data_IF_884231437358
#
_entry.id   IF_884231437358
#
_cell.length_a   1.000
_cell.length_b   1.000
_cell.length_c   1.000
_cell.angle_alpha   90.00
_cell.angle_beta   90.00
_cell.angle_gamma   90.00
#
_symmetry.space_group_name_H-M   'P 1'
#
loop_
_entity.id
_entity.type
_entity.pdbx_description
1 polymer ?
#
# COMPACT_ATOMS: atom_id res chain seq x y z
N UNK A 1 6.51 1.04 -13.94
CA UNK A 1 4.88 0.95 -13.06
C UNK A 1 4.08 0.19 -13.98
N UNK A 2 3.86 0.16 -15.71
CA UNK A 2 3.16 -1.05 -15.82
C UNK A 2 3.87 -2.06 -16.00
N UNK A 3 5.03 -2.30 -15.77
CA UNK A 3 5.37 -3.83 -15.57
C UNK A 3 5.35 -4.61 -14.15
N UNK A 4 5.21 -3.71 -13.26
CA UNK A 4 4.85 -4.30 -12.12
C UNK A 4 3.41 -4.40 -11.83
N UNK A 5 2.57 -3.72 -12.34
CA UNK A 5 1.03 -4.19 -12.60
C UNK A 5 0.67 -5.38 -12.85
N UNK A 6 1.75 -5.73 -14.37
CA UNK A 6 1.21 -6.44 -15.27
C UNK A 6 1.84 -7.69 -14.00
N UNK A 7 2.71 -8.39 -13.59
CA UNK A 7 3.41 -9.15 -12.58
C UNK A 7 2.58 -9.21 -11.33
N UNK A 8 1.92 -7.60 -11.10
CA UNK A 8 0.64 -8.09 -10.04
C UNK A 8 -0.32 -8.56 -10.27
N UNK A 9 -1.08 -8.43 -11.57
CA UNK A 9 -1.93 -9.13 -11.87
C UNK A 9 -2.57 -10.66 -12.20
N UNK A 10 -0.90 -11.04 -12.69
CA UNK A 10 -0.81 -12.66 -12.92
C UNK A 10 -0.34 -13.43 -11.69
N UNK A 11 0.23 -12.44 -10.65
CA UNK A 11 0.12 -12.95 -9.16
C UNK A 11 -1.24 -13.10 -8.44
N UNK A 12 -1.93 -11.91 -8.77
CA UNK A 12 -3.04 -12.15 -7.65
C UNK A 12 -3.92 -13.26 -8.35
N UNK A 13 -4.19 -13.87 -9.88
CA UNK A 13 -4.92 -13.91 -10.64
C UNK A 13 -4.33 -15.69 -10.42
N UNK A 14 -3.60 -15.98 -9.67
CA UNK A 14 -2.64 -17.11 -9.32
C UNK A 14 -2.89 -18.07 -8.29
N UNK A 15 -3.03 -16.84 -7.07
CA UNK A 15 -3.52 -17.32 -6.02
C UNK A 15 -4.54 -16.48 -4.80
N UNK A 16 -5.67 -15.64 -5.51
CA UNK A 16 -6.35 -15.02 -5.25
C UNK A 16 -7.46 -15.86 -4.37
N UNK A 17 -7.70 -17.38 -4.78
CA UNK A 17 -8.72 -18.55 -4.38
C UNK A 17 -8.07 -18.97 -3.33
N UNK A 18 -7.24 -18.93 -2.47
CA UNK A 18 -6.43 -19.69 -1.70
C UNK A 18 -6.92 -19.28 -0.13
N UNK A 19 -7.86 -20.35 0.44
CA UNK A 19 -8.19 -19.87 2.01
C UNK A 19 -7.64 -19.50 2.78
N UNK A 20 -6.03 -19.75 2.60
CA UNK A 20 -5.02 -19.37 3.82
C UNK A 20 -4.76 -18.10 3.38
N UNK A 21 -4.72 -17.09 2.46
CA UNK A 21 -4.27 -15.53 2.66
C UNK A 21 -5.69 -14.78 3.25
N UNK A 22 -4.53 -14.22 4.11
CA UNK A 22 -5.51 -12.82 4.83
C UNK A 22 -5.93 -12.08 4.09
N UNK A 23 -4.43 -11.06 3.62
CA UNK A 23 -4.37 -9.65 3.11
C UNK A 23 -3.30 -9.30 2.37
N UNK A 24 -3.57 -9.54 0.84
CA UNK A 24 -2.58 -8.36 0.39
C UNK A 24 -1.45 -7.12 0.44
N UNK A 25 -0.09 -7.85 1.02
CA UNK A 25 0.44 -6.31 1.32
C UNK A 25 1.35 -5.82 -0.23
N UNK A 26 1.02 -4.37 -0.28
CA UNK A 26 1.36 -3.56 -1.28
C UNK A 26 2.20 -2.69 -0.67
N UNK A 27 3.48 -2.90 -0.72
CA UNK A 27 4.60 -2.20 -0.60
C UNK A 27 4.94 -2.27 1.31
N UNK A 28 6.16 -2.25 0.96
CA UNK A 28 6.80 -2.44 2.68
C UNK A 28 7.58 -0.94 2.96
N UNK A 29 7.42 0.22 3.58
CA UNK A 29 8.24 1.34 3.66
C UNK A 29 9.20 2.18 2.32
N UNK A 30 7.67 2.03 1.42
CA UNK A 30 8.68 2.65 0.30
C UNK A 30 9.11 3.82 0.10
N UNK A 31 8.30 4.31 1.42
CA UNK A 31 8.72 6.14 1.42
C UNK A 31 9.84 6.67 1.94
N UNK A 32 11.12 5.28 2.36
CA UNK A 32 12.04 5.86 2.82
C UNK A 32 13.22 6.01 1.29
N UNK A 33 12.80 6.04 -0.05
CA UNK A 33 13.30 5.91 -0.52
C UNK A 33 13.10 7.21 -1.50
N UNK A 34 12.08 8.35 -0.58
CA UNK A 34 11.59 9.50 -1.63
C UNK A 34 12.56 10.93 -0.56
N UNK A 35 12.97 11.27 -1.57
CA UNK A 35 13.63 12.77 -1.18
C UNK A 35 13.11 13.94 -0.94
N UNK A 36 11.87 13.76 -0.89
CA UNK A 36 11.23 15.07 -1.00
C UNK A 36 9.34 14.75 -1.04
N UNK A 37 8.43 15.57 -0.29
CA UNK A 37 7.29 15.52 -0.34
C UNK A 37 6.59 14.83 -1.41
N UNK A 38 7.04 15.37 -2.88
CA UNK A 38 6.44 15.10 -4.63
C UNK A 38 6.51 13.57 -4.80
N UNK A 39 7.90 12.98 -4.13
CA UNK A 39 8.35 11.59 -4.11
C UNK A 39 7.16 10.96 -3.27
N UNK A 40 6.95 11.21 -2.36
CA UNK A 40 6.39 10.19 -1.35
C UNK A 40 5.02 10.08 -1.83
N UNK A 41 4.56 11.71 -2.01
CA UNK A 41 3.06 11.53 -2.92
C UNK A 41 2.50 10.42 -4.52
N UNK A 42 3.84 10.26 -5.20
CA UNK A 42 3.58 9.60 -6.11
C UNK A 42 3.78 8.37 -5.55
N UNK A 43 4.74 8.08 -4.77
CA UNK A 43 4.54 6.55 -4.10
C UNK A 43 3.48 5.90 -3.60
N UNK A 44 2.53 7.07 -2.72
CA UNK A 44 1.46 6.78 -1.98
C UNK A 44 0.48 6.48 -3.11
N UNK A 45 -0.04 7.33 -4.25
CA UNK A 45 -0.44 7.21 -5.79
C UNK A 45 -0.70 5.85 -6.03
N UNK A 46 1.34 5.35 -6.17
CA UNK A 46 1.35 4.31 -6.78
C UNK A 46 1.02 2.96 -6.19
N UNK A 47 1.18 2.89 -4.96
CA UNK A 47 -0.01 1.84 -3.79
C UNK A 47 -1.20 1.81 -4.21
N UNK A 48 -1.76 3.40 -4.31
CA UNK A 48 -3.24 3.34 -4.87
C UNK A 48 -3.70 2.48 -6.01
N UNK A 49 -3.02 2.55 -6.40
CA UNK A 49 -3.00 2.32 -8.47
C UNK A 49 -2.79 0.91 -8.41
N UNK A 50 -1.97 0.11 -7.39
CA UNK A 50 -1.87 -1.15 -7.60
C UNK A 50 -3.26 -1.54 -6.21
N UNK A 51 -3.36 -0.93 -5.20
CA UNK A 51 -4.61 -1.63 -4.56
C UNK A 51 -5.86 -1.66 -5.31
N UNK A 52 -6.09 -0.52 -6.10
CA UNK A 52 -7.56 -0.20 -7.12
C UNK A 52 -7.06 -2.02 -7.86
N UNK A 53 -6.20 -2.14 -8.86
CA UNK A 53 -5.94 -3.13 -9.34
C UNK A 53 -5.94 -4.89 -8.53
N UNK A 54 -5.58 -4.66 -7.14
CA UNK A 54 -5.82 -5.82 -6.24
C UNK A 54 -7.36 -6.12 -6.36
N UNK A 55 -8.20 -5.22 -5.72
CA UNK A 55 -9.31 -5.26 -5.18
C UNK A 55 -10.64 -5.38 -6.46
N UNK A 56 -10.32 -5.03 -7.31
CA UNK A 56 -10.89 -5.34 -9.01
C UNK A 56 -10.90 -6.73 -9.26
N UNK A 57 -9.63 -7.43 -9.04
CA UNK A 57 -9.35 -8.67 -9.41
C UNK A 57 -9.55 -9.55 -8.25
N UNK A 58 -9.65 -9.69 -6.70
CA UNK A 58 -9.69 -10.32 -5.83
C UNK A 58 -10.83 -9.49 -4.59
N UNK A 59 -11.94 -9.34 -4.79
CA UNK A 59 -12.42 -8.66 -3.29
C UNK A 59 -12.70 -8.97 -2.44
N UNK A 60 -11.86 -10.59 -1.64
CA UNK A 60 -12.44 -11.29 -0.53
C UNK A 60 -11.05 -10.73 0.06
N UNK A 61 -9.84 -10.73 -0.70
CA UNK A 61 -8.76 -10.04 0.60
C UNK A 61 -8.59 -9.02 0.39
N UNK A 62 -8.37 -8.26 1.72
CA UNK A 62 -8.14 -6.50 2.10
C UNK A 62 -6.76 -6.44 1.41
N UNK A 63 -6.52 -5.23 1.48
CA UNK A 63 -5.28 -4.41 0.85
C UNK A 63 -4.18 -3.99 1.94
N UNK A 64 -3.21 -4.07 1.82
CA UNK A 64 -2.58 -3.43 2.92
C UNK A 64 -1.24 -2.64 2.44
N UNK A 65 -1.18 -1.24 3.38
CA UNK A 65 0.75 -0.67 3.24
C UNK A 65 1.52 -0.71 4.38
N UNK A 66 2.74 -1.28 4.90
CA UNK A 66 3.39 -0.64 6.14
C UNK A 66 4.15 0.08 5.64
N UNK A 67 3.92 0.80 6.55
CA UNK A 67 5.00 2.08 7.11
C UNK A 67 6.04 1.96 8.19
N UNK A 68 6.94 2.61 7.90
CA UNK A 68 7.90 2.83 9.25
C UNK A 68 7.56 3.36 10.44
N UNK A 69 6.77 4.80 10.36
CA UNK A 69 5.87 5.39 11.31
C UNK A 69 4.49 5.99 10.72
N UNK A 70 3.61 6.85 11.48
CA UNK A 70 2.61 7.50 11.03
C UNK A 70 2.54 8.71 10.94
N UNK A 71 3.35 9.49 11.27
CA UNK A 71 4.29 10.80 11.34
C UNK A 71 3.42 11.66 13.00
N UNK A 72 4.74 12.32 12.64
CA UNK A 72 4.36 12.94 14.55
C UNK A 72 2.94 14.10 14.38
N UNK A 73 2.21 14.18 13.25
CA UNK A 73 1.49 15.42 13.48
C UNK A 73 0.19 14.23 12.55
N UNK A 74 -1.13 14.75 13.08
CA UNK A 74 -2.32 14.46 13.04
C UNK A 74 -3.03 14.67 11.31
N UNK A 75 -2.36 16.08 11.16
CA UNK A 75 -2.69 16.70 10.16
C UNK A 75 -1.73 16.90 9.13
N UNK A 76 -0.68 16.07 8.87
CA UNK A 76 0.88 15.91 8.19
C UNK A 76 1.34 14.92 8.16
N UNK A 77 1.21 14.44 9.26
CA UNK A 77 1.73 12.97 8.63
C UNK A 77 1.28 11.84 7.79
N UNK A 78 2.51 11.01 7.85
CA UNK A 78 1.96 9.54 7.12
C UNK A 78 0.81 8.95 6.62
N UNK A 79 0.44 8.86 7.90
CA UNK A 79 -0.85 8.39 8.04
C UNK A 79 -2.19 9.20 7.09
N UNK A 80 -1.92 9.85 7.75
CA UNK A 80 -3.16 11.21 7.07
C UNK A 80 -2.61 11.32 5.59
N UNK A 81 -1.53 11.65 4.54
CA UNK A 81 -0.98 11.49 3.51
C UNK A 81 -2.27 10.03 2.94
N UNK A 82 -1.86 8.74 3.82
CA UNK A 82 -1.82 7.74 2.49
C UNK A 82 -3.41 7.62 2.85
N UNK A 83 -4.09 8.24 3.87
CA UNK A 83 -5.72 8.52 3.70
C UNK A 83 -6.20 9.40 2.68
N UNK A 84 -5.17 10.29 1.94
CA UNK A 84 -5.56 11.48 1.15
C UNK A 84 -5.04 10.66 -0.13
N UNK A 85 -4.21 9.84 -0.63
CA UNK A 85 -3.66 9.43 -1.54
C UNK A 85 -3.71 8.06 -2.32
N UNK A 86 -3.43 7.55 -0.97
CA UNK A 86 -4.43 5.87 -1.31
C UNK A 86 -5.37 5.15 -0.10
N UNK A 87 -6.63 6.09 -0.85
CA UNK A 87 -7.64 5.39 -0.32
C UNK A 87 -8.62 4.21 0.08
N UNK A 88 -7.78 3.65 -1.38
CA UNK A 88 -7.91 2.14 -1.76
C UNK A 88 -7.28 1.07 -0.76
N UNK A 89 -6.73 1.57 -0.12
CA UNK A 89 -5.96 0.58 1.29
C UNK A 89 -6.89 0.72 2.37
N UNK A 90 -7.52 -1.24 2.43
CA UNK A 90 -8.28 -0.79 3.77
C UNK A 90 -7.62 -1.31 5.13
N UNK A 91 -6.24 -1.99 5.03
CA UNK A 91 -5.14 -1.91 6.16
C UNK A 91 -3.96 -1.18 6.17
N UNK A 92 -3.69 -0.56 7.28
CA UNK A 92 -2.35 0.41 7.55
C UNK A 92 -2.23 0.24 8.56
N UNK A 93 -0.71 -0.63 8.25
CA UNK A 93 0.12 -0.66 9.43
C UNK A 93 1.18 0.41 9.48
N UNK A 94 1.74 0.87 10.97
CA UNK A 94 3.03 1.44 11.16
C UNK A 94 3.90 0.37 11.99
N UNK A 95 4.91 -0.19 11.53
CA UNK A 95 5.70 -0.15 12.82
C UNK A 95 6.13 0.34 13.34
N UNK A 96 6.34 -0.01 14.99
CA UNK A 96 7.17 1.05 16.13
C UNK A 96 7.94 -0.07 16.05
N UNK A 97 9.32 0.10 16.49
CA UNK A 97 10.42 -0.43 16.99
C UNK A 97 10.56 0.39 18.01
N UNK A 98 10.54 -0.60 19.60
CA UNK A 98 10.28 -0.06 20.71
C UNK A 98 12.09 0.44 20.93
N UNK A 99 12.47 1.29 20.74
CA UNK A 99 13.79 1.89 21.26
C UNK A 99 14.13 1.28 22.70
#
# INVERSE_FOLDING_TARGET
MADQLAKLEVFINKYKDNPAILCWGIGNEVEFGATNSAQTVAVWKAINTASELVRKLDPNHPTMTVVADVGKDMKSGKATEIKKYAPSIQVKIALFVKD
#
